data_IF_913719363062
#
_entry.id   IF_913719363062
#
_cell.length_a   1.000
_cell.length_b   1.000
_cell.length_c   1.000
_cell.angle_alpha   90.00
_cell.angle_beta   90.00
_cell.angle_gamma   90.00
#
_symmetry.space_group_name_H-M   'P 1'
#
loop_
_entity.id
_entity.type
_entity.pdbx_description
1 polymer ?
#
# COMPACT_ATOMS: atom_id res chain seq x y z
N UNK A 1 7.04 -7.60 33.67
CA UNK A 1 7.36 -8.31 32.64
C UNK A 1 6.36 -8.67 31.87
N UNK A 2 5.42 -8.14 30.47
CA UNK A 2 4.00 -8.59 30.28
C UNK A 2 4.32 -9.82 29.28
N UNK A 3 3.47 -10.55 29.30
CA UNK A 3 3.59 -12.32 28.69
C UNK A 3 2.96 -11.92 27.72
N UNK A 4 3.80 -12.69 26.13
CA UNK A 4 3.05 -12.56 25.30
C UNK A 4 1.92 -13.40 25.07
N UNK A 5 0.69 -12.83 24.62
CA UNK A 5 0.17 -14.02 24.04
C UNK A 5 0.25 -14.76 23.14
N UNK A 6 0.35 -16.60 23.11
CA UNK A 6 0.53 -17.38 21.58
C UNK A 6 -0.04 -16.65 20.28
N UNK A 7 0.47 -16.73 19.58
CA UNK A 7 -0.04 -16.27 17.74
C UNK A 7 -1.07 -17.23 18.03
N UNK A 8 -2.19 -17.06 17.21
CA UNK A 8 -3.18 -18.03 16.57
C UNK A 8 -2.77 -18.57 15.36
N UNK A 9 -1.41 -18.47 14.44
CA UNK A 9 -0.81 -18.88 13.21
C UNK A 9 0.67 -19.15 13.91
N UNK A 10 1.26 -20.14 13.21
CA UNK A 10 2.46 -20.75 13.90
C UNK A 10 3.24 -21.04 11.90
N UNK A 11 3.97 -20.64 11.82
CA UNK A 11 5.02 -18.95 12.29
C UNK A 11 3.79 -17.86 12.23
N UNK A 12 4.13 -16.63 13.37
CA UNK A 12 3.59 -15.81 13.11
C UNK A 12 3.56 -15.19 11.92
N UNK A 13 2.13 -14.59 11.37
CA UNK A 13 2.10 -13.55 10.36
C UNK A 13 2.68 -12.34 10.73
N UNK A 14 3.77 -11.30 10.39
CA UNK A 14 4.05 -10.20 10.69
C UNK A 14 3.52 -9.10 9.11
N UNK A 15 2.45 -8.79 9.33
CA UNK A 15 1.80 -7.80 8.04
C UNK A 15 2.82 -6.87 7.98
N UNK A 16 3.51 -5.47 6.97
CA UNK A 16 3.97 -4.39 6.89
C UNK A 16 2.71 -3.75 6.48
N UNK A 17 2.18 -2.82 6.88
CA UNK A 17 1.34 -1.68 7.16
C UNK A 17 1.78 -0.63 5.57
N UNK A 18 0.93 -1.21 4.66
CA UNK A 18 1.26 0.05 3.58
C UNK A 18 2.87 -0.16 3.18
N UNK A 19 3.61 -1.56 3.24
CA UNK A 19 4.65 -1.67 3.18
C UNK A 19 6.15 -0.77 3.95
N UNK A 20 6.93 -1.35 3.60
CA UNK A 20 8.24 -0.45 4.29
C UNK A 20 8.08 1.07 4.15
N UNK A 21 7.26 1.79 4.54
CA UNK A 21 6.91 3.19 4.70
C UNK A 21 8.13 4.07 4.73
N UNK A 22 8.98 3.54 5.91
CA UNK A 22 9.43 4.76 7.20
C UNK A 22 11.20 4.56 6.07
N UNK A 23 10.91 4.02 4.85
CA UNK A 23 12.49 3.39 4.47
C UNK A 23 12.02 3.63 2.71
N UNK A 24 10.86 3.91 2.47
CA UNK A 24 10.49 3.59 0.35
C UNK A 24 9.27 4.33 0.88
N UNK A 25 8.48 4.99 -0.84
CA UNK A 25 7.26 5.69 -0.18
C UNK A 25 6.19 4.20 -0.25
N UNK A 26 4.93 4.81 1.18
CA UNK A 26 4.11 3.74 0.89
C UNK A 26 3.75 3.86 -0.22
N UNK A 27 3.07 2.13 -0.04
CA UNK A 27 1.93 1.39 -1.14
C UNK A 27 2.45 1.61 -2.29
N UNK A 28 3.71 1.30 -2.05
CA UNK A 28 5.08 1.23 -3.84
C UNK A 28 5.41 -0.41 -3.68
N UNK A 29 5.83 -0.64 -4.86
CA UNK A 29 6.17 -2.14 -5.22
C UNK A 29 7.71 -2.06 -4.71
N UNK A 30 8.44 -1.02 -4.10
CA UNK A 30 9.99 -0.76 -3.32
C UNK A 30 9.19 -0.90 -1.87
N UNK A 31 8.48 -0.22 -1.46
CA UNK A 31 8.34 -0.63 -0.25
C UNK A 31 7.86 -1.75 0.28
N UNK A 32 7.00 -2.45 -0.50
CA UNK A 32 6.54 -3.82 -0.14
C UNK A 32 7.83 -4.80 -0.44
N UNK A 33 8.55 -4.83 -1.32
CA UNK A 33 9.66 -5.67 -1.47
C UNK A 33 10.25 -5.35 -0.56
N UNK A 34 10.88 -4.45 -0.24
CA UNK A 34 11.75 -3.90 1.29
C UNK A 34 11.20 -4.53 2.43
N UNK A 35 9.70 -4.36 2.19
CA UNK A 35 8.99 -5.51 3.63
C UNK A 35 9.45 -6.49 4.21
N UNK A 36 9.64 -7.40 2.82
CA UNK A 36 9.90 -8.64 2.32
C UNK A 36 11.35 -8.82 2.68
N UNK A 37 11.79 -8.07 2.23
CA UNK A 37 13.54 -8.37 2.64
C UNK A 37 13.77 -7.91 4.58
N UNK A 38 12.90 -6.79 4.77
CA UNK A 38 13.06 -6.79 6.46
C UNK A 38 12.31 -8.20 7.49
N UNK A 39 11.59 -8.63 6.54
CA UNK A 39 11.28 -10.16 7.34
C UNK A 39 9.96 -10.16 7.89
N UNK A 40 8.81 -9.04 6.87
CA UNK A 40 7.78 -9.37 6.51
C UNK A 40 6.76 -10.67 6.18
N UNK A 41 6.15 -11.15 6.55
CA UNK A 41 5.53 -12.18 5.77
C UNK A 41 4.19 -11.98 5.21
N UNK A 42 3.99 -10.84 5.60
CA UNK A 42 2.56 -10.49 4.72
C UNK A 42 2.91 -8.56 4.38
N UNK A 43 1.67 -8.18 3.49
CA UNK A 43 1.94 -6.74 3.22
C UNK A 43 0.17 -6.50 3.54
N UNK A 44 0.17 -5.00 4.01
CA UNK A 44 -0.89 -4.59 3.42
C UNK A 44 -1.01 -3.12 2.72
N UNK A 45 -2.07 -3.48 2.68
CA UNK A 45 -2.28 -2.14 1.28
C UNK A 45 -3.78 -1.26 0.99
N UNK A 46 -3.79 -0.32 0.53
CA UNK A 46 -5.47 0.40 0.55
C UNK A 46 -5.05 0.20 -1.11
N UNK A 47 -6.43 -0.09 -1.58
CA UNK A 47 -7.49 -0.82 -2.96
C UNK A 47 -7.90 0.74 -3.76
N UNK A 48 -7.87 1.30 -4.61
CA UNK A 48 -8.96 1.82 -5.15
C UNK A 48 -9.09 1.59 -6.55
N UNK A 49 -10.74 1.63 -6.73
CA UNK A 49 -10.90 1.22 -8.44
C UNK A 49 -10.75 3.06 -9.53
N UNK A 50 -9.78 2.80 -10.58
CA UNK A 50 -10.31 3.51 -10.98
C UNK A 50 -11.62 3.74 -12.31
N UNK A 51 -11.68 5.02 -12.71
CA UNK A 51 -13.25 5.19 -13.39
C UNK A 51 -13.33 3.82 -14.61
N UNK A 52 -12.05 3.33 -15.31
CA UNK A 52 -12.00 2.25 -16.26
C UNK A 52 -12.16 0.64 -15.73
N UNK A 53 -12.21 0.97 -14.19
CA UNK A 53 -12.21 -0.29 -13.41
C UNK A 53 -10.84 -0.84 -13.15
N UNK A 54 -9.99 -0.21 -13.51
CA UNK A 54 -8.58 -0.67 -13.09
C UNK A 54 -7.95 -0.92 -11.66
N UNK A 55 -7.49 -2.04 -10.64
CA UNK A 55 -7.17 -1.72 -9.55
C UNK A 55 -6.00 -1.02 -9.31
N UNK A 56 -5.71 -0.29 -8.25
CA UNK A 56 -4.59 0.68 -7.78
C UNK A 56 -4.63 1.14 -6.26
N UNK A 57 -3.18 0.90 -6.16
CA UNK A 57 -2.94 1.08 -4.76
C UNK A 57 -2.50 2.62 -4.03
N UNK A 58 -2.70 3.17 -3.34
CA UNK A 58 -2.69 4.49 -2.82
C UNK A 58 -3.70 4.43 -1.50
N UNK A 59 -3.29 5.07 -0.63
CA UNK A 59 -3.86 5.20 0.93
C UNK A 59 -4.85 6.10 1.11
N UNK A 60 -5.23 7.73 0.37
CA UNK A 60 -6.33 8.32 0.42
C UNK A 60 -7.54 8.03 -0.86
N UNK A 61 -6.62 7.53 -1.86
CA UNK A 61 -7.14 7.41 -3.10
C UNK A 61 -7.66 9.05 -3.60
N UNK A 62 -6.81 9.56 -3.58
CA UNK A 62 -6.60 11.21 -4.44
C UNK A 62 -5.18 11.21 -4.99
N UNK A 63 -5.54 12.16 -6.63
CA UNK A 63 -4.39 12.17 -6.86
C UNK A 63 -4.14 13.67 -6.88
N UNK A 64 -2.57 14.24 -6.50
CA UNK A 64 -2.58 15.74 -6.79
C UNK A 64 -2.12 16.16 -7.53
N UNK A 65 -2.70 17.03 -8.58
CA UNK A 65 -2.41 17.67 -10.07
C UNK A 65 -2.36 18.92 -9.81
N UNK A 66 -0.76 19.51 -9.84
CA UNK A 66 -1.00 20.73 -9.73
C UNK A 66 -1.29 21.52 -8.40
N UNK A 67 -2.15 22.20 -8.38
CA UNK A 67 -3.06 22.67 -7.03
C UNK A 67 -4.57 22.04 -6.88
N UNK A 68 -4.41 20.59 -7.65
CA UNK A 68 -6.00 20.45 -7.91
C UNK A 68 -6.12 18.86 -6.97
N UNK A 69 -6.87 18.10 -6.38
CA UNK A 69 -7.14 16.86 -5.70
C UNK A 69 -7.90 16.54 -6.60
N UNK A 70 -7.96 15.38 -7.16
CA UNK A 70 -8.92 14.56 -8.21
C UNK A 70 -8.93 13.00 -7.58
N UNK A 71 -9.96 12.83 -7.47
CA UNK A 71 -10.35 11.41 -6.52
C UNK A 71 -10.03 10.57 -7.77
N UNK A 72 -9.29 9.15 -7.32
CA UNK A 72 -8.91 8.00 -8.28
C UNK A 72 -10.45 7.49 -8.81
N UNK A 73 -10.92 7.41 -8.10
CA UNK A 73 -12.54 6.54 -9.14
C UNK A 73 -12.99 7.36 -9.82
N UNK A 74 -12.51 8.43 -10.06
CA UNK A 74 -13.25 9.40 -11.29
C UNK A 74 -12.00 9.73 -12.39
N UNK A 75 -11.05 8.88 -12.44
CA UNK A 75 -9.56 9.00 -13.62
C UNK A 75 -9.86 7.47 -13.45
N UNK A 76 -9.49 7.59 -15.17
CA UNK A 76 -8.70 6.30 -16.05
C UNK A 76 -7.41 6.18 -15.64
N UNK A 77 -7.47 4.68 -15.48
CA UNK A 77 -5.80 4.18 -14.94
C UNK A 77 -4.59 4.72 -15.92
N UNK A 78 -4.62 5.23 -16.99
CA UNK A 78 -3.56 6.22 -17.80
C UNK A 78 -3.24 7.32 -17.27
N UNK A 79 -4.35 8.25 -16.26
CA UNK A 79 -4.32 9.38 -16.19
C UNK A 79 -3.78 9.60 -14.59
N UNK A 80 -3.20 8.66 -14.29
CA UNK A 80 -2.52 8.52 -12.96
C UNK A 80 -0.96 8.25 -13.33
N UNK A 81 -0.37 9.19 -12.11
CA UNK A 81 1.11 9.04 -11.86
C UNK A 81 1.43 7.48 -12.06
N UNK A 82 2.72 7.22 -12.85
CA UNK A 82 3.75 6.02 -13.01
C UNK A 82 3.48 5.43 -12.04
N UNK A 83 4.25 5.63 -10.72
CA UNK A 83 4.28 5.65 -9.26
C UNK A 83 3.68 4.57 -8.68
N UNK A 84 2.30 5.03 -9.36
CA UNK A 84 0.99 4.40 -8.04
C UNK A 84 1.01 3.10 -8.83
N UNK A 85 0.92 1.91 -8.05
CA UNK A 85 0.91 0.08 -8.61
C UNK A 85 -0.54 0.06 -8.96
#
# INVERSE_FOLDING_TARGET
>A
MTERLPSLVDPPILFAHRGARAHAPENTIEAFTLALRLGATGVESDVWVTADGAAVLDHDGLVRRGLRRSAIGGLARTDLPADIP
#
